data_IF_946813352552
#
_entry.id   IF_946813352552
#
_cell.length_a   1.000
_cell.length_b   1.000
_cell.length_c   1.000
_cell.angle_alpha   90.00
_cell.angle_beta   90.00
_cell.angle_gamma   90.00
#
_symmetry.space_group_name_H-M   'P 1'
#
loop_
_entity.id
_entity.type
_entity.pdbx_description
1 polymer ?
#
# COMPACT_ATOMS: atom_id res chain seq x y z
N UNK A 1 14.73 -22.06 -15.17
CA UNK A 1 15.70 -21.18 -15.59
C UNK A 1 15.77 -20.82 -17.17
N UNK A 2 16.52 -20.14 -17.91
CA UNK A 2 16.88 -20.08 -19.18
C UNK A 2 17.77 -21.37 -19.64
N UNK A 3 18.61 -21.46 -18.95
CA UNK A 3 19.52 -22.67 -19.37
C UNK A 3 18.93 -24.37 -19.20
N UNK A 4 17.77 -24.19 -18.46
CA UNK A 4 16.78 -25.72 -18.44
C UNK A 4 16.14 -25.64 -19.58
N UNK A 5 15.47 -24.27 -19.93
CA UNK A 5 14.42 -24.04 -21.09
C UNK A 5 15.39 -24.66 -22.19
N UNK A 6 16.49 -24.14 -22.59
CA UNK A 6 17.83 -24.49 -23.76
C UNK A 6 17.99 -26.02 -23.55
N UNK A 7 18.17 -26.44 -22.14
CA UNK A 7 18.38 -27.42 -22.37
C UNK A 7 17.44 -28.94 -22.75
N UNK A 8 16.14 -28.62 -21.88
CA UNK A 8 14.88 -29.36 -22.66
C UNK A 8 14.51 -29.08 -23.73
N UNK A 9 14.73 -28.35 -24.69
CA UNK A 9 14.33 -27.79 -26.14
C UNK A 9 15.19 -29.06 -26.92
N UNK A 10 17.01 -28.87 -26.61
CA UNK A 10 17.77 -29.53 -27.04
C UNK A 10 17.31 -31.01 -27.23
N UNK A 11 17.45 -31.68 -25.69
CA UNK A 11 17.17 -33.02 -25.50
C UNK A 11 15.74 -33.18 -26.22
N UNK A 12 14.40 -32.52 -26.48
CA UNK A 12 13.36 -32.67 -26.70
C UNK A 12 13.80 -32.82 -28.70
N UNK A 13 14.43 -32.03 -29.08
CA UNK A 13 15.04 -32.17 -30.72
C UNK A 13 15.60 -33.79 -30.67
N UNK A 14 16.43 -33.70 -30.04
CA UNK A 14 17.59 -35.40 -29.75
C UNK A 14 16.43 -36.60 -29.96
N UNK A 15 15.16 -36.42 -29.39
CA UNK A 15 14.23 -37.46 -28.70
C UNK A 15 13.62 -37.26 -30.03
N UNK A 16 12.96 -36.66 -30.63
CA UNK A 16 12.51 -36.10 -32.53
C UNK A 16 13.09 -37.29 -32.95
N UNK A 17 14.35 -36.78 -33.43
CA UNK A 17 15.55 -37.17 -34.50
C UNK A 17 15.49 -38.76 -34.22
N UNK A 18 15.95 -39.14 -32.75
CA UNK A 18 15.89 -40.54 -32.35
C UNK A 18 14.92 -41.24 -33.11
N UNK A 19 13.57 -40.84 -32.60
CA UNK A 19 12.14 -41.52 -33.03
C UNK A 19 12.01 -41.26 -34.49
N UNK A 20 12.71 -40.52 -35.21
CA UNK A 20 12.79 -40.64 -36.85
C UNK A 20 13.23 -41.08 -37.29
N UNK A 21 14.37 -41.56 -36.62
CA UNK A 21 15.97 -42.42 -37.20
C UNK A 21 15.18 -44.00 -37.00
N UNK A 22 14.79 -44.33 -35.95
CA UNK A 22 13.75 -45.64 -35.88
C UNK A 22 13.16 -46.03 -36.43
N UNK A 23 11.65 -45.34 -36.99
CA UNK A 23 10.99 -45.61 -37.69
C UNK A 23 11.83 -46.14 -38.80
N UNK A 24 12.72 -44.85 -39.44
CA UNK A 24 12.68 -45.11 -40.85
C UNK A 24 14.16 -46.64 -40.87
N UNK A 25 14.51 -47.18 -39.74
CA UNK A 25 14.67 -48.20 -40.28
C UNK A 25 13.99 -49.12 -39.21
N UNK A 26 13.00 -49.48 -39.28
CA UNK A 26 11.79 -50.04 -38.63
C UNK A 26 11.23 -51.54 -39.98
N UNK A 27 11.46 -52.85 -39.05
CA UNK A 27 10.88 -53.43 -40.11
C UNK A 27 9.38 -53.85 -40.68
N UNK A 28 9.48 -54.10 -41.89
CA UNK A 28 7.67 -54.27 -42.34
C UNK A 28 6.95 -54.96 -40.94
N UNK A 29 6.20 -54.61 -41.30
CA UNK A 29 5.01 -55.47 -39.66
C UNK A 29 4.56 -56.45 -40.65
N UNK A 30 4.72 -57.68 -40.07
CA UNK A 30 4.78 -58.88 -40.24
C UNK A 30 3.00 -59.21 -40.11
N UNK A 31 2.48 -58.94 -38.76
CA UNK A 31 1.75 -58.66 -38.09
C UNK A 31 0.47 -57.84 -38.80
N UNK A 32 -0.90 -57.62 -39.47
CA UNK A 32 -1.64 -56.93 -39.20
C UNK A 32 -2.23 -55.82 -37.91
N UNK A 33 -2.29 -56.39 -36.67
CA UNK A 33 -2.52 -55.53 -35.51
C UNK A 33 -1.32 -54.60 -35.09
N UNK A 34 0.12 -55.11 -35.69
CA UNK A 34 1.05 -54.13 -35.50
C UNK A 34 0.93 -52.52 -36.83
N UNK A 35 1.01 -51.44 -35.62
CA UNK A 35 0.27 -50.26 -36.01
C UNK A 35 1.19 -49.08 -35.66
N UNK A 36 2.44 -49.35 -35.30
CA UNK A 36 2.96 -48.78 -34.52
C UNK A 36 3.73 -47.96 -35.07
N UNK A 37 4.64 -48.07 -36.71
CA UNK A 37 4.96 -47.24 -37.34
C UNK A 37 3.73 -46.22 -37.99
N UNK A 38 2.40 -46.80 -38.35
CA UNK A 38 1.80 -45.98 -38.84
C UNK A 38 0.92 -44.92 -37.21
N UNK A 39 1.44 -45.09 -36.20
CA UNK A 39 0.74 -44.26 -35.19
C UNK A 39 1.91 -42.81 -34.84
N UNK A 40 3.21 -43.80 -34.94
CA UNK A 40 4.25 -43.29 -34.65
C UNK A 40 4.77 -42.31 -35.66
N UNK A 41 4.38 -42.42 -36.88
CA UNK A 41 4.75 -41.72 -37.99
C UNK A 41 4.09 -40.27 -37.98
N UNK A 42 2.72 -40.56 -37.77
CA UNK A 42 1.82 -39.47 -37.12
C UNK A 42 2.24 -38.54 -36.56
N UNK A 43 2.21 -39.40 -34.86
CA UNK A 43 2.75 -38.15 -33.79
C UNK A 43 4.06 -37.63 -34.13
N UNK A 44 5.07 -38.55 -34.89
CA UNK A 44 6.55 -37.64 -34.79
C UNK A 44 6.54 -36.34 -35.73
N UNK A 45 5.85 -36.35 -36.94
CA UNK A 45 5.62 -35.08 -37.49
C UNK A 45 5.03 -33.88 -36.70
N UNK A 46 3.50 -34.55 -35.93
CA UNK A 46 3.07 -33.54 -34.86
C UNK A 46 4.32 -33.03 -33.71
N UNK A 47 4.59 -34.06 -33.13
CA UNK A 47 6.20 -33.67 -32.01
C UNK A 47 7.00 -32.81 -33.03
N UNK A 48 7.34 -32.83 -34.00
CA UNK A 48 8.41 -31.86 -35.13
C UNK A 48 7.74 -30.53 -35.20
N UNK A 49 6.35 -30.42 -35.45
CA UNK A 49 5.66 -29.35 -35.55
C UNK A 49 5.88 -28.54 -35.11
N UNK A 50 4.79 -28.87 -33.36
CA UNK A 50 5.28 -28.35 -32.30
C UNK A 50 6.44 -28.68 -31.66
N UNK A 51 7.49 -28.59 -31.76
CA UNK A 51 8.57 -28.58 -31.68
C UNK A 51 9.25 -27.30 -32.46
N UNK A 52 9.18 -26.71 -33.54
CA UNK A 52 9.55 -26.05 -34.38
C UNK A 52 8.92 -24.47 -33.90
N UNK A 53 7.46 -24.75 -33.66
CA UNK A 53 6.88 -23.55 -32.99
C UNK A 53 7.33 -22.89 -31.66
N UNK A 54 7.69 -23.98 -30.58
CA UNK A 54 8.44 -23.91 -29.23
C UNK A 54 9.71 -22.84 -29.65
N UNK A 55 10.69 -23.95 -30.55
CA UNK A 55 11.74 -23.50 -31.13
C UNK A 55 12.00 -21.88 -31.61
N UNK A 56 10.98 -21.73 -32.39
CA UNK A 56 10.34 -19.86 -32.60
C UNK A 56 9.91 -19.18 -31.51
N UNK A 57 9.25 -19.71 -31.06
CA UNK A 57 9.10 -18.87 -29.44
C UNK A 57 10.11 -18.89 -28.65
N UNK A 58 11.02 -19.70 -28.23
CA UNK A 58 12.38 -19.55 -27.99
C UNK A 58 13.38 -18.48 -28.18
N UNK A 59 13.86 -18.84 -29.44
CA UNK A 59 14.54 -17.72 -30.33
C UNK A 59 14.09 -16.02 -30.62
N UNK A 60 12.28 -16.08 -30.44
CA UNK A 60 12.19 -14.59 -30.30
C UNK A 60 12.07 -14.42 -28.64
N UNK A 61 12.07 -14.95 -27.47
CA UNK A 61 12.22 -14.78 -26.17
C UNK A 61 13.92 -14.22 -25.96
N UNK A 62 14.76 -14.71 -26.57
CA UNK A 62 16.09 -14.70 -26.50
C UNK A 62 16.26 -13.60 -27.22
N UNK A 63 15.44 -13.15 -28.34
CA UNK A 63 15.86 -11.97 -29.50
C UNK A 63 15.57 -10.59 -28.32
N UNK A 64 14.40 -10.47 -28.22
CA UNK A 64 13.70 -9.62 -26.73
C UNK A 64 14.52 -9.72 -25.96
N UNK A 65 15.22 -10.32 -25.31
CA UNK A 65 16.19 -9.91 -23.72
C UNK A 65 17.28 -9.29 -25.08
N UNK A 66 18.26 -9.56 -25.78
CA UNK A 66 19.17 -8.89 -26.27
C UNK A 66 18.40 -7.56 -26.66
N UNK A 67 17.67 -7.38 -27.23
CA UNK A 67 17.26 -6.06 -27.83
C UNK A 67 16.65 -5.03 -26.20
N UNK A 68 16.60 -5.89 -25.02
CA UNK A 68 16.77 -5.14 -23.61
C UNK A 68 18.52 -4.84 -23.35
N UNK A 69 19.01 -5.58 -23.97
CA UNK A 69 20.42 -5.50 -23.60
C UNK A 69 21.13 -4.07 -24.35
N UNK A 70 20.78 -4.19 -25.56
CA UNK A 70 20.76 -3.18 -26.35
C UNK A 70 20.18 -1.32 -25.77
N UNK A 71 19.07 -1.75 -25.71
CA UNK A 71 17.90 -0.73 -24.77
C UNK A 71 18.50 0.29 -23.71
N UNK A 72 18.75 -0.71 -22.70
CA UNK A 72 19.14 -0.48 -21.90
C UNK A 72 20.37 -0.46 -21.03
N UNK A 73 21.35 -0.87 -22.33
CA UNK A 73 22.80 -0.59 -22.38
C UNK A 73 23.65 -1.46 -21.29
N UNK A 74 23.04 -2.77 -20.88
CA UNK A 74 23.62 -4.22 -20.61
C UNK A 74 23.96 -5.41 -21.05
N UNK A 75 24.93 -6.01 -20.75
CA UNK A 75 25.18 -7.17 -21.68
C UNK A 75 24.40 -8.53 -21.17
N UNK A 76 23.29 -9.09 -21.95
CA UNK A 76 22.27 -9.74 -22.00
C UNK A 76 23.29 -11.16 -22.41
N UNK A 77 24.60 -11.60 -22.19
CA UNK A 77 25.39 -12.39 -22.23
C UNK A 77 25.74 -12.75 -20.29
N UNK A 78 26.00 -11.65 -19.90
CA UNK A 78 26.56 -11.56 -18.39
C UNK A 78 25.29 -11.72 -17.37
N UNK A 79 24.62 -10.68 -17.70
CA UNK A 79 23.24 -11.20 -16.97
C UNK A 79 22.19 -12.14 -17.22
N UNK A 80 21.80 -12.80 -16.64
CA UNK A 80 20.96 -14.08 -17.08
C UNK A 80 19.60 -13.09 -16.98
N UNK A 81 18.32 -13.95 -17.60
CA UNK A 81 17.18 -13.53 -17.74
C UNK A 81 16.37 -13.72 -16.19
N UNK A 82 16.84 -14.65 -15.39
CA UNK A 82 16.01 -14.88 -14.05
C UNK A 82 17.19 -13.63 -13.13
N UNK A 83 18.25 -13.07 -13.41
CA UNK A 83 18.45 -12.04 -12.52
C UNK A 83 18.14 -10.95 -12.92
N UNK A 84 17.96 -10.78 -13.99
CA UNK A 84 17.56 -8.82 -14.92
C UNK A 84 16.03 -8.90 -14.33
N UNK A 85 14.90 -10.10 -14.64
CA UNK A 85 13.78 -9.99 -14.06
C UNK A 85 13.21 -10.04 -12.14
N UNK A 86 14.36 -10.71 -11.69
CA UNK A 86 14.34 -10.69 -10.16
C UNK A 86 14.75 -9.44 -9.67
N UNK A 87 16.21 -8.33 -10.66
CA UNK A 87 16.06 -7.17 -9.70
C UNK A 87 15.24 -6.61 -10.20
N UNK A 88 14.31 -6.42 -11.05
CA UNK A 88 13.45 -5.15 -11.55
C UNK A 88 11.98 -5.67 -10.71
N UNK A 89 11.51 -6.95 -10.63
CA UNK A 89 10.84 -7.23 -9.76
C UNK A 89 10.74 -6.80 -8.14
N UNK A 90 11.86 -6.79 -7.76
CA UNK A 90 12.08 -6.37 -6.85
C UNK A 90 12.36 -4.69 -6.30
N UNK A 91 13.21 -4.19 -7.43
CA UNK A 91 12.76 -2.59 -7.74
C UNK A 91 11.86 -2.49 -7.58
N UNK A 92 10.76 -2.60 -8.39
CA UNK A 92 9.46 -2.28 -8.29
C UNK A 92 8.61 -2.62 -6.80
N UNK A 93 9.25 -3.67 -5.99
CA UNK A 93 8.35 -3.67 -4.62
C UNK A 93 8.87 -2.92 -3.70
N UNK A 94 10.33 -2.54 -3.70
CA UNK A 94 10.76 -1.32 -3.10
C UNK A 94 10.39 0.02 -3.22
N UNK A 95 9.77 0.49 -4.43
CA UNK A 95 9.85 1.56 -5.07
C UNK A 95 8.08 2.02 -4.78
N UNK A 96 7.35 0.63 -4.46
CA UNK A 96 5.84 0.58 -4.41
C UNK A 96 5.68 1.34 -2.41
N UNK A 97 6.71 0.12 -2.03
CA UNK A 97 7.18 0.41 -0.53
C UNK A 97 7.89 1.75 -0.50
N UNK A 98 8.16 2.34 -1.09
CA UNK A 98 9.01 3.70 -0.72
C UNK A 98 7.71 4.94 -1.37
N UNK A 99 6.80 4.78 -1.89
CA UNK A 99 5.55 5.30 -2.10
C UNK A 99 4.74 5.40 -0.81
N UNK A 100 4.57 4.56 -0.21
CA UNK A 100 3.45 4.11 0.97
C UNK A 100 4.41 4.85 2.15
N UNK A 101 5.38 4.25 2.42
CA UNK A 101 6.61 5.44 3.48
C UNK A 101 6.48 6.88 3.05
N UNK A 102 6.23 7.08 2.17
CA UNK A 102 6.24 8.67 1.63
C UNK A 102 5.03 9.67 2.06
N UNK A 103 3.89 8.55 1.47
CA UNK A 103 2.79 9.16 1.60
C UNK A 103 2.38 9.32 3.13
N UNK A 104 2.92 7.91 3.85
CA UNK A 104 2.91 8.02 5.48
C UNK A 104 3.39 8.76 6.09
N UNK A 105 4.58 9.47 5.78
CA UNK A 105 5.37 10.44 6.22
C UNK A 105 4.51 11.80 6.13
N UNK A 106 4.64 12.45 4.82
CA UNK A 106 3.72 13.17 5.04
C UNK A 106 2.40 13.70 5.53
N UNK A 107 1.64 12.53 5.61
CA UNK A 107 0.72 12.43 6.78
C UNK A 107 0.66 12.65 8.37
N UNK A 108 1.67 12.60 8.45
CA UNK A 108 2.49 12.32 9.85
C UNK A 108 2.66 13.61 10.33
N UNK A 109 3.96 14.37 9.28
CA UNK A 109 4.29 15.87 9.47
C UNK A 109 3.40 16.54 9.37
N UNK A 110 2.26 16.39 8.62
CA UNK A 110 0.67 17.16 8.52
C UNK A 110 0.12 16.90 10.04
N UNK A 111 0.02 16.34 10.47
CA UNK A 111 -0.21 15.84 11.53
C UNK A 111 0.37 16.47 12.76
N UNK A 112 1.88 15.87 12.70
CA UNK A 112 2.57 17.17 13.92
C UNK A 112 2.42 18.36 13.71
N UNK A 113 2.78 18.87 12.51
CA UNK A 113 2.14 20.37 12.32
C UNK A 113 0.95 21.08 12.74
N UNK A 114 -0.08 20.31 12.58
CA UNK A 114 -1.55 20.71 13.32
C UNK A 114 -1.31 20.68 15.19
N UNK A 115 -1.09 19.48 15.40
CA UNK A 115 -0.77 19.91 16.57
C UNK A 115 0.10 20.61 17.04
N UNK A 116 1.49 21.08 17.11
CA UNK A 116 2.09 21.92 17.15
C UNK A 116 0.91 23.87 17.49
N UNK A 117 0.46 23.63 15.98
CA UNK A 117 -0.20 25.16 15.95
C UNK A 117 -1.54 25.06 16.84
N UNK A 118 -1.97 23.91 17.14
CA UNK A 118 -2.93 23.89 18.06
C UNK A 118 -2.64 24.11 19.71
N UNK A 119 -1.22 23.68 19.99
CA UNK A 119 -0.97 23.77 21.25
C UNK A 119 -0.30 25.13 21.42
N UNK A 120 0.38 25.92 20.19
CA UNK A 120 0.80 27.27 20.78
C UNK A 120 -0.28 28.39 20.73
N UNK A 121 -1.60 28.05 19.70
CA UNK A 121 -2.44 28.57 19.66
C UNK A 121 -3.48 28.87 21.31
N UNK A 122 -3.39 27.01 21.87
CA UNK A 122 -3.93 27.23 22.82
C UNK A 122 -2.98 28.31 24.40
N UNK A 123 -1.89 27.78 24.40
CA UNK A 123 -0.89 28.55 24.96
C UNK A 123 -1.42 30.18 24.83
N UNK A 124 -1.20 30.70 23.78
CA UNK A 124 -1.67 31.79 23.63
C UNK A 124 -2.80 32.44 24.40
N UNK A 125 -3.46 31.47 23.89
CA UNK A 125 -5.62 32.30 24.46
C UNK A 125 -5.34 31.85 25.78
N UNK A 126 -4.85 31.25 26.59
CA UNK A 126 -4.28 30.68 28.26
C UNK A 126 -3.53 32.17 28.86
N UNK A 127 -2.23 32.61 28.39
CA UNK A 127 -2.24 33.92 28.35
C UNK A 127 -2.25 35.14 28.40
N UNK A 128 -3.14 35.32 27.30
CA UNK A 128 -4.46 36.26 26.75
C UNK A 128 -5.34 36.33 28.29
N UNK A 129 -6.11 35.05 28.87
CA UNK A 129 -7.12 35.27 29.72
C UNK A 129 -6.36 35.33 30.88
N UNK A 130 -5.04 35.07 31.44
CA UNK A 130 -4.27 35.43 32.40
C UNK A 130 -4.00 37.11 32.34
N UNK A 131 -3.63 37.56 31.25
CA UNK A 131 -3.40 39.55 31.02
C UNK A 131 -4.78 40.01 31.68
N UNK A 132 -5.51 39.46 30.65
CA UNK A 132 -7.16 39.95 31.41
C UNK A 132 -7.63 39.91 32.46
N UNK A 133 -7.67 38.81 32.83
CA UNK A 133 -7.84 38.47 34.41
C UNK A 133 -7.03 39.77 34.84
N UNK A 134 -5.88 40.02 35.26
CA UNK A 134 -4.93 40.53 35.74
C UNK A 134 -5.28 42.50 35.63
N UNK A 135 -5.17 42.51 34.30
CA UNK A 135 -6.24 43.70 34.06
C UNK A 135 -7.50 44.01 35.24
N UNK A 136 -8.44 43.30 34.82
CA UNK A 136 -9.36 43.36 36.17
C UNK A 136 -9.65 43.32 37.62
N UNK A 137 -8.11 42.58 38.25
CA UNK A 137 -7.56 42.19 39.33
C UNK A 137 -5.74 43.27 39.63
N UNK A 138 -5.75 44.93 39.57
CA UNK A 138 -5.22 45.57 39.68
C UNK A 138 -5.25 45.86 40.81
N UNK A 139 -4.64 44.74 41.65
CA UNK A 139 -4.19 45.00 43.18
C UNK A 139 -2.89 45.73 43.50
N UNK A 140 -2.10 45.95 42.80
CA UNK A 140 -1.12 46.14 42.88
C UNK A 140 -0.68 47.61 42.57
N UNK A 141 -1.39 48.25 42.61
CA UNK A 141 -1.27 50.09 42.13
C UNK A 141 -1.47 50.38 43.58
N UNK A 142 -0.81 50.28 44.69
CA UNK A 142 -0.63 51.49 45.77
C UNK A 142 -1.67 53.28 45.30
N UNK A 143 -2.29 53.45 45.90
CA UNK A 143 -3.06 54.88 45.83
C UNK A 143 -4.30 54.39 45.21
N UNK A 144 -5.42 54.40 46.69
CA UNK A 144 -6.81 55.03 46.80
C UNK A 144 -7.82 53.44 46.77
N UNK A 145 -7.90 52.73 47.59
CA UNK A 145 -8.34 51.43 48.19
C UNK A 145 -10.38 51.89 47.64
N UNK A 146 -10.59 52.70 48.46
CA UNK A 146 -12.00 52.95 47.83
C UNK A 146 -12.39 52.83 46.44
N UNK A 147 -12.78 52.05 45.92
CA UNK A 147 -13.76 51.70 44.73
C UNK A 147 -13.37 50.67 43.82
N UNK A 148 -11.91 49.93 44.54
CA UNK A 148 -12.12 48.36 43.88
C UNK A 148 -13.59 47.67 43.52
N UNK A 149 -13.86 46.90 44.82
CA UNK A 149 -15.26 46.35 45.44
C UNK A 149 -16.21 46.95 44.31
N UNK A 150 -16.69 48.00 44.32
CA UNK A 150 -17.61 48.81 43.04
C UNK A 150 -16.89 48.61 41.67
N UNK A 151 -16.19 48.43 41.36
CA UNK A 151 -15.16 48.35 40.38
C UNK A 151 -15.89 46.49 39.75
N UNK A 152 -15.35 46.02 40.84
CA UNK A 152 -15.79 44.26 40.35
C UNK A 152 -17.24 44.09 40.33
N UNK A 153 -17.73 44.94 41.12
CA UNK A 153 -19.50 44.60 41.30
C UNK A 153 -19.61 44.67 40.07
N UNK A 154 -19.45 46.30 39.60
CA UNK A 154 -19.88 46.19 38.10
C UNK A 154 -19.46 45.60 36.82
N UNK A 155 -18.21 45.09 37.13
CA UNK A 155 -17.53 44.23 36.04
C UNK A 155 -18.86 42.75 36.52
N UNK A 156 -19.01 42.20 37.38
CA UNK A 156 -19.94 41.01 37.71
C UNK A 156 -21.65 41.68 36.98
N UNK A 157 -21.91 42.65 37.51
CA UNK A 157 -23.54 43.03 37.10
C UNK A 157 -23.36 43.26 35.74
N UNK A 158 -22.31 43.93 35.17
CA UNK A 158 -22.51 44.15 33.57
C UNK A 158 -21.51 42.89 32.76
N UNK A 159 -21.24 41.74 33.58
CA UNK A 159 -21.01 40.37 32.83
C UNK A 159 -19.79 40.32 32.37
N UNK A 160 -18.98 41.68 32.83
CA UNK A 160 -17.34 41.77 32.39
C UNK A 160 -16.50 40.70 32.58
N UNK A 161 -17.14 40.24 33.73
CA UNK A 161 -15.77 39.27 35.08
C UNK A 161 -16.24 37.68 34.23
N UNK A 162 -17.34 37.33 33.31
CA UNK A 162 -17.92 36.34 32.57
C UNK A 162 -17.43 36.10 31.45
N UNK A 163 -16.84 37.16 30.27
CA UNK A 163 -17.16 36.80 28.92
C UNK A 163 -16.18 35.84 28.60
N UNK A 164 -15.46 35.21 29.29
CA UNK A 164 -14.68 34.15 28.60
C UNK A 164 -15.35 32.58 28.33
N UNK A 165 -16.52 32.24 29.45
CA UNK A 165 -17.32 31.00 29.19
C UNK A 165 -18.25 31.30 28.59
N UNK A 166 -18.58 32.00 27.52
CA UNK A 166 -19.56 32.11 26.52
C UNK A 166 -19.22 32.51 25.28
N UNK A 167 -17.97 32.03 24.81
CA UNK A 167 -17.54 31.59 23.65
C UNK A 167 -18.16 29.97 23.20
N UNK A 168 -18.95 29.94 22.75
CA UNK A 168 -19.84 28.69 22.28
C UNK A 168 -19.50 28.67 20.79
N UNK A 169 -18.68 27.93 20.58
CA UNK A 169 -18.07 27.33 19.24
C UNK A 169 -19.41 27.70 18.02
N UNK A 170 -19.83 28.27 17.12
CA UNK A 170 -21.07 28.01 16.05
C UNK A 170 -21.32 26.95 15.39
N UNK A 171 -22.04 25.87 16.09
CA UNK A 171 -22.75 25.05 15.99
C UNK A 171 -22.97 24.87 14.40
N UNK A 172 -22.66 24.47 13.44
CA UNK A 172 -22.69 24.46 12.55
C UNK A 172 -24.31 24.05 12.32
N UNK A 173 -25.11 24.52 11.66
CA UNK A 173 -26.37 24.07 11.52
C UNK A 173 -27.21 22.87 10.56
N UNK A 174 -26.24 22.35 9.75
CA UNK A 174 -26.38 21.41 8.45
C UNK A 174 -25.80 19.97 9.16
N UNK A 175 -26.26 19.79 10.56
CA UNK A 175 -25.50 18.71 10.89
C UNK A 175 -26.66 18.11 12.14
N UNK A 176 -28.54 18.02 11.81
CA UNK A 176 -29.09 17.65 12.76
C UNK A 176 -28.84 15.81 12.82
N UNK A 177 -28.38 15.40 13.80
CA UNK A 177 -27.73 14.55 13.90
C UNK A 177 -29.22 14.09 15.10
N UNK A 178 -30.16 12.85 15.20
CA UNK A 178 -30.69 12.61 15.55
C UNK A 178 -30.54 12.22 16.72
N UNK A 179 -31.38 12.47 17.84
CA UNK A 179 -31.18 12.00 18.80
C UNK A 179 -30.89 10.77 19.44
N UNK A 180 -29.63 10.21 20.42
CA UNK A 180 -29.17 9.48 21.16
C UNK A 180 -30.27 9.21 21.80
N UNK A 181 -30.53 8.04 21.77
CA UNK A 181 -31.38 7.51 22.33
C UNK A 181 -31.01 6.75 23.99
N UNK A 182 -30.86 7.13 25.00
CA UNK A 182 -30.19 7.23 25.87
C UNK A 182 -30.93 6.02 26.80
N UNK A 183 -30.38 4.60 26.10
CA UNK A 183 -31.31 3.38 26.63
C UNK A 183 -30.23 3.15 27.99
N UNK A 184 -31.32 3.94 28.67
CA UNK A 184 -31.38 3.57 30.34
C UNK A 184 -31.51 2.09 30.39
N UNK A 185 -30.58 1.12 30.46
CA UNK A 185 -31.23 0.47 31.21
C UNK A 185 -29.96 0.19 33.03
N UNK A 186 -30.91 0.23 33.56
CA UNK A 186 -30.76 0.00 34.93
C UNK A 186 -30.26 -1.39 35.61
N UNK A 187 -29.36 -1.12 36.85
CA UNK A 187 -28.65 -2.41 37.02
C UNK A 187 -29.49 -2.90 38.11
N UNK A 188 -29.08 -4.58 37.74
CA UNK A 188 -29.39 -5.71 38.97
C UNK A 188 -30.72 -6.25 39.66
N UNK A 189 -30.83 -7.15 39.66
CA UNK A 189 -31.43 -7.95 40.53
C UNK A 189 -31.41 -9.86 40.33
N UNK A 190 -30.49 -10.71 41.49
CA UNK A 190 -30.10 -11.85 41.29
C UNK A 190 -30.68 -12.89 41.25
N UNK A 191 -30.37 -14.28 41.18
CA UNK A 191 -30.83 -15.50 41.62
C UNK A 191 -30.64 -16.45 40.46
N UNK A 192 -29.27 -17.46 40.76
CA UNK A 192 -29.64 -18.52 40.90
C UNK A 192 -30.04 -19.87 40.42
N UNK A 193 -29.84 -20.84 39.66
CA UNK A 193 -29.80 -22.16 40.53
C UNK A 193 -29.64 -23.16 39.08
N UNK A 194 -28.49 -23.94 39.49
CA UNK A 194 -28.62 -25.28 39.16
C UNK A 194 -27.95 -25.79 37.49
#
# INVERSE_FOLDING_TARGET
SAQILKSNLAAMEQHIIHLEGDLKKFPQAENPKDKFVEKMTSFSKSARDQYEKLLTMHNNMVKLYENLGEYFVFDSKTVCIEDFFGDLSNFRSLFLEAVKENNKRKEMEEKSRRAKLAKEKAEQEKLERQKKKKQLIDINKEGDETGVMDNLLEALQSGAAFRDRRKRIPRNPDNRRAPLERSRSRHNGAISSK
#
